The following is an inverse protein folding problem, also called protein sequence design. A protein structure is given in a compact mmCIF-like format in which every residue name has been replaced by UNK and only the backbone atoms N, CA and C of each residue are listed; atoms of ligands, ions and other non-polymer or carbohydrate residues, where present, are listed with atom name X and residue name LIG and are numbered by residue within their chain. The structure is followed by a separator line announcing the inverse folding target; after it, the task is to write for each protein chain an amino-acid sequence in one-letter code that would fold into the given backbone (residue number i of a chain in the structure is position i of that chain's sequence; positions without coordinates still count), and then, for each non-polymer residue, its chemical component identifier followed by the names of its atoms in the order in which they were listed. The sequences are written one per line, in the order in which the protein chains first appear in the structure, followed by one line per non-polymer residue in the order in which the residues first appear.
data_IF_085199278553
#
_entry.id   IF_085199278553
#
_cell.length_a   1.000
_cell.length_b   1.000
_cell.length_c   1.000
_cell.angle_alpha   90.00
_cell.angle_beta   90.00
_cell.angle_gamma   90.00
#
_symmetry.space_group_name_H-M   'P 1'
#
loop_
_entity.id
_entity.type
_entity.pdbx_description
1 polymer ?
#
# COMPACT_ATOMS: atom_id res chain seq x y z
N UNK A 1 13.11 -6.28 25.14
CA UNK A 1 11.90 -5.63 24.75
C UNK A 1 11.65 -4.79 24.08
N UNK A 2 12.91 -4.52 23.09
CA UNK A 2 12.96 -3.81 21.74
C UNK A 2 12.23 -4.79 21.07
N UNK A 3 12.44 -6.25 20.27
CA UNK A 3 11.81 -7.16 20.18
C UNK A 3 10.72 -7.54 20.18
N UNK A 4 9.94 -7.38 21.47
CA UNK A 4 8.25 -7.28 21.96
C UNK A 4 7.99 -6.46 20.67
N UNK A 5 8.37 -5.05 21.05
CA UNK A 5 8.09 -3.42 20.96
C UNK A 5 7.80 -3.69 19.06
N UNK A 6 8.78 -4.11 18.13
CA UNK A 6 8.82 -4.50 16.61
C UNK A 6 8.42 -5.58 16.64
N UNK A 7 8.01 -6.57 17.63
CA UNK A 7 6.36 -7.37 16.97
C UNK A 7 5.18 -6.90 16.92
N UNK A 8 4.66 -6.12 17.91
CA UNK A 8 3.71 -5.18 17.90
C UNK A 8 3.53 -4.14 16.95
N UNK A 9 4.51 -3.31 16.82
CA UNK A 9 4.97 -2.33 15.81
C UNK A 9 4.56 -2.98 14.39
N UNK A 10 4.94 -4.38 14.02
CA UNK A 10 4.71 -5.20 12.82
C UNK A 10 3.04 -5.63 12.57
N UNK A 11 2.44 -5.95 13.87
CA UNK A 11 1.23 -6.43 13.80
C UNK A 11 0.17 -5.30 13.74
N UNK A 12 0.64 -3.98 14.21
CA UNK A 12 -0.17 -3.28 14.31
C UNK A 12 -0.12 -2.46 12.61
N UNK A 13 0.99 -2.39 11.92
CA UNK A 13 1.52 -2.07 10.31
C UNK A 13 0.62 -3.23 9.48
N UNK A 14 0.44 -4.89 9.80
CA UNK A 14 0.00 -5.44 9.44
C UNK A 14 -1.84 -5.36 9.17
N UNK A 15 -2.28 -5.03 10.45
CA UNK A 15 -3.45 -4.88 10.27
C UNK A 15 -3.76 -3.83 9.83
N UNK A 16 -3.32 -1.94 10.13
CA UNK A 16 -3.18 -0.73 8.75
C UNK A 16 -3.69 -1.37 7.59
N UNK A 17 -2.78 -1.93 7.23
CA UNK A 17 -2.70 -2.49 5.79
C UNK A 17 -3.84 -3.14 5.16
N UNK A 18 -4.53 -4.20 6.57
CA UNK A 18 -5.40 -4.56 6.03
C UNK A 18 -6.80 -4.08 5.80
N UNK A 19 -6.93 -3.06 6.39
CA UNK A 19 -7.99 -1.71 6.48
C UNK A 19 -7.67 -0.77 5.62
N UNK A 20 -6.39 -0.23 4.92
CA UNK A 20 -6.18 0.42 4.23
C UNK A 20 -6.96 -0.74 2.77
N UNK A 21 -6.47 -1.92 2.72
CA UNK A 21 -6.90 -2.32 1.34
C UNK A 21 -9.03 -2.70 1.51
N UNK A 22 -9.47 -3.31 2.80
CA UNK A 22 -10.85 -3.00 2.79
C UNK A 22 -11.00 -1.30 2.40
N UNK A 23 -10.92 -0.79 2.59
CA UNK A 23 -11.39 1.02 2.13
C UNK A 23 -10.77 1.05 0.80
N UNK A 24 -10.51 0.89 0.32
CA UNK A 24 -9.71 0.52 -1.15
C UNK A 24 -11.33 -0.77 -1.92
N UNK A 25 -11.06 -1.35 -1.47
CA UNK A 25 -12.29 -1.74 -1.89
C UNK A 25 -13.55 -1.40 -1.60
N UNK A 26 -14.27 -0.54 -0.71
CA UNK A 26 -15.10 -0.26 -0.18
C UNK A 26 -15.56 0.74 -1.43
N UNK A 27 -14.24 1.65 -1.57
CA UNK A 27 -14.23 3.21 -2.25
C UNK A 27 -14.60 2.36 -4.14
N UNK A 28 -14.50 1.39 -4.19
CA UNK A 28 -14.18 0.91 -5.93
C UNK A 28 -15.72 0.51 -6.19
N UNK A 29 -16.50 -0.46 -4.74
CA UNK A 29 -18.00 -0.61 -4.79
C UNK A 29 -18.90 0.79 -4.86
N UNK A 30 -18.28 1.37 -3.94
CA UNK A 30 -19.39 2.72 -3.86
C UNK A 30 -19.33 3.93 -5.09
N UNK A 31 -17.59 3.83 -5.44
CA UNK A 31 -18.01 5.08 -6.63
C UNK A 31 -17.33 6.20 -6.16
N UNK A 32 -17.44 6.99 -4.79
CA UNK A 32 -17.60 8.07 -4.39
C UNK A 32 -16.43 7.99 -2.66
N UNK A 33 -16.16 8.87 -2.23
CA UNK A 33 -15.28 8.30 -0.73
C UNK A 33 -15.65 8.00 0.43
N UNK A 34 -15.72 6.72 0.43
CA UNK A 34 -16.56 5.78 1.01
C UNK A 34 -17.42 6.17 2.22
N UNK A 35 -18.48 6.28 2.03
CA UNK A 35 -19.59 7.40 2.63
C UNK A 35 -19.62 7.32 4.03
N UNK A 36 -19.36 6.30 5.14
CA UNK A 36 -18.58 5.91 6.23
C UNK A 36 -17.82 6.69 6.84
N UNK A 37 -16.58 6.91 5.64
CA UNK A 37 -15.34 7.96 6.50
C UNK A 37 -14.98 8.92 6.06
N UNK A 38 -15.71 9.17 4.88
CA UNK A 38 -15.67 10.48 4.52
C UNK A 38 -13.93 10.38 3.60
N UNK A 39 -13.29 9.61 3.89
CA UNK A 39 -11.74 9.58 3.25
C UNK A 39 -11.64 8.87 1.73
N UNK A 40 -10.69 9.23 0.60
CA UNK A 40 -10.53 9.26 -0.24
C UNK A 40 -9.42 8.49 -0.24
N UNK A 41 -9.03 6.82 0.07
CA UNK A 41 -8.09 6.44 0.28
C UNK A 41 -7.54 6.07 -1.15
N UNK A 42 -8.32 5.32 -1.78
CA UNK A 42 -7.60 5.19 -3.81
C UNK A 42 -6.88 6.52 -3.70
N UNK A 43 -7.71 7.98 -3.87
CA UNK A 43 -6.29 9.24 -4.27
C UNK A 43 -5.36 9.38 -3.24
N UNK A 44 -4.87 8.66 -1.98
CA UNK A 44 -4.54 8.87 -1.42
C UNK A 44 -3.10 8.13 -1.50
N UNK A 45 -3.68 6.83 -1.73
CA UNK A 45 -2.22 5.68 -2.05
C UNK A 45 -1.83 5.90 -3.92
N UNK A 46 -2.58 6.27 -4.52
CA UNK A 46 -2.38 6.88 -6.01
C UNK A 46 -1.60 7.76 -5.93
N UNK A 47 -2.04 9.26 -5.00
CA UNK A 47 -0.87 10.00 -4.50
C UNK A 47 0.38 9.60 -4.22
N UNK A 48 0.08 8.83 -3.36
CA UNK A 48 1.56 8.55 -2.97
C UNK A 48 2.60 7.74 -3.91
N UNK A 49 2.17 6.49 -4.85
CA UNK A 49 2.62 6.15 -6.00
C UNK A 49 3.24 6.98 -6.69
N UNK A 50 2.57 8.17 -7.33
CA UNK A 50 2.75 8.88 -8.13
C UNK A 50 4.01 9.62 -7.75
N UNK A 51 4.49 10.09 -6.20
CA UNK A 51 5.35 10.81 -6.02
C UNK A 51 6.54 10.18 -5.62
N UNK A 52 6.45 8.80 -5.47
CA UNK A 52 7.41 7.78 -5.56
C UNK A 52 7.66 7.67 -7.13
N UNK A 53 7.07 7.51 -8.19
CA UNK A 53 6.76 7.43 -9.43
C UNK A 53 7.69 8.89 -10.20
N UNK A 54 7.73 9.65 -9.94
CA UNK A 54 8.31 10.98 -10.17
C UNK A 54 9.58 10.90 -9.65
N UNK A 55 10.00 10.10 -8.70
CA UNK A 55 11.50 10.28 -8.13
C UNK A 55 12.37 9.00 -9.16
N UNK A 56 11.48 8.32 -9.88
CA UNK A 56 12.34 7.25 -10.81
C UNK A 56 12.23 5.80 -9.66
N UNK A 57 11.92 5.89 -8.24
CA UNK A 57 12.06 4.76 -7.64
C UNK A 57 10.83 3.45 -7.41
N UNK A 58 9.57 3.60 -8.17
CA UNK A 58 8.96 2.74 -8.53
C UNK A 58 9.44 2.12 -9.85
N UNK A 59 10.12 2.77 -10.30
CA UNK A 59 10.93 1.60 -11.86
C UNK A 59 12.04 0.94 -11.61
N UNK A 60 12.79 1.52 -10.57
CA UNK A 60 13.55 0.67 -10.26
C UNK A 60 13.16 -0.57 -9.46
N UNK A 61 11.84 -0.66 -8.44
CA UNK A 61 11.26 -1.31 -8.25
C UNK A 61 10.63 -2.42 -9.07
N UNK A 62 10.55 -1.77 -10.56
CA UNK A 62 9.41 -2.32 -10.98
C UNK A 62 10.58 -3.54 -12.00
N UNK A 63 11.80 -3.05 -11.96
CA UNK A 63 12.93 -3.93 -12.46
C UNK A 63 13.68 -4.98 -11.52
N UNK A 64 13.06 -4.50 -10.45
CA UNK A 64 13.85 -5.43 -9.57
C UNK A 64 12.28 -6.63 -9.61
N UNK A 65 11.23 -6.28 -9.42
CA UNK A 65 10.48 -7.81 -9.73
C UNK A 65 10.37 -8.70 -10.80
N UNK A 66 10.54 -8.22 -12.07
CA UNK A 66 10.53 -8.43 -13.20
C UNK A 66 11.96 -9.56 -14.09
N UNK A 67 13.53 -9.15 -12.60
CA UNK A 67 14.69 -9.80 -12.64
C UNK A 67 14.06 -11.17 -11.08
N UNK A 68 13.32 -10.41 -10.34
CA UNK A 68 12.96 -11.37 -9.14
C UNK A 68 12.29 -12.76 -10.29
N UNK A 69 11.51 -12.43 -11.37
CA UNK A 69 10.41 -13.24 -12.01
C UNK A 69 11.78 -14.22 -13.29
N UNK A 70 12.37 -13.32 -13.70
CA UNK A 70 13.07 -14.33 -15.08
C UNK A 70 14.14 -14.93 -14.24
N UNK A 71 14.59 -14.46 -12.91
CA UNK A 71 16.20 -15.04 -12.67
C UNK A 71 15.67 -16.65 -11.95
N UNK A 72 14.22 -17.06 -11.85
CA UNK A 72 13.96 -17.89 -11.26
C UNK A 72 13.94 -19.15 -12.53
N UNK A 73 14.78 -19.22 -13.28
CA UNK A 73 15.26 -20.12 -13.98
C UNK A 73 16.34 -21.35 -13.33
#
# INVERSE_FOLDING_TARGET
MLEKAIGWIRSLTEAGLALIALGVVLQILFGAAVPFIGLDVVGSVVGLVKELGSEGLVGLAAIWVLWGIYSKK
#
